data_IF_786088927359
#
_entry.id   IF_786088927359
#
_cell.length_a   1.000
_cell.length_b   1.000
_cell.length_c   1.000
_cell.angle_alpha   90.00
_cell.angle_beta   90.00
_cell.angle_gamma   90.00
#
_symmetry.space_group_name_H-M   'P 1'
#
loop_
_entity.id
_entity.type
_entity.pdbx_description
1 polymer ?
#
# COMPACT_ATOMS: atom_id res chain seq x y z
N UNK A 1 -19.63 -3.77 -28.71
CA UNK A 1 -19.33 -3.16 -28.01
C UNK A 1 -17.14 -3.19 -28.35
N UNK A 2 -16.85 -1.92 -27.62
CA UNK A 2 -15.08 -1.56 -28.04
C UNK A 2 -14.76 -1.83 -26.38
N UNK A 3 -13.83 -2.66 -26.38
CA UNK A 3 -13.12 -2.56 -24.95
C UNK A 3 -12.32 -1.84 -25.29
N UNK A 4 -11.90 -0.27 -23.90
CA UNK A 4 -10.43 0.28 -23.88
C UNK A 4 -9.36 -0.61 -23.64
N UNK A 5 -8.64 -0.92 -24.35
CA UNK A 5 -7.56 -1.89 -23.97
C UNK A 5 -6.37 -1.12 -24.18
N UNK A 6 -4.98 -1.70 -23.35
CA UNK A 6 -3.82 -1.43 -23.63
C UNK A 6 -3.65 0.20 -23.21
N UNK A 7 -4.24 0.70 -22.04
CA UNK A 7 -3.18 2.20 -21.65
C UNK A 7 -2.54 2.57 -21.94
N UNK A 8 -1.77 3.31 -22.42
CA UNK A 8 -0.42 3.62 -22.27
C UNK A 8 0.15 4.96 -22.87
N UNK A 9 1.30 5.43 -22.27
CA UNK A 9 1.79 7.09 -22.15
C UNK A 9 1.97 6.89 -23.63
N UNK A 10 1.71 8.18 -24.41
CA UNK A 10 2.20 8.51 -25.84
C UNK A 10 3.95 8.85 -25.45
N UNK A 11 4.16 8.84 -27.03
CA UNK A 11 5.72 8.76 -27.13
C UNK A 11 6.38 10.11 -26.13
N UNK A 12 5.44 11.07 -26.59
CA UNK A 12 6.20 12.48 -25.57
C UNK A 12 6.08 12.10 -24.11
N UNK A 13 5.05 11.80 -23.84
CA UNK A 13 4.58 11.54 -22.34
C UNK A 13 6.24 10.17 -21.53
N UNK A 14 6.31 9.69 -22.87
CA UNK A 14 7.58 8.85 -22.21
C UNK A 14 9.00 9.49 -22.24
N UNK A 15 9.08 10.24 -22.83
CA UNK A 15 10.30 11.20 -23.19
C UNK A 15 10.75 12.16 -22.41
N UNK A 16 9.10 12.52 -21.35
CA UNK A 16 8.91 13.38 -20.64
C UNK A 16 8.96 12.72 -19.10
N UNK A 17 9.16 11.29 -19.29
CA UNK A 17 9.17 10.55 -18.08
C UNK A 17 8.37 10.36 -17.38
N UNK A 18 6.53 10.48 -17.85
CA UNK A 18 5.69 10.63 -17.03
C UNK A 18 5.11 9.51 -16.20
N UNK A 19 5.81 8.09 -16.64
CA UNK A 19 5.82 6.90 -16.03
C UNK A 19 6.81 7.24 -14.65
N UNK A 20 7.74 7.78 -14.82
CA UNK A 20 8.35 7.45 -13.73
C UNK A 20 7.98 7.99 -12.10
N UNK A 21 6.91 9.72 -13.24
CA UNK A 21 6.44 10.86 -12.14
C UNK A 21 5.69 9.94 -11.22
N UNK A 22 4.37 8.76 -12.03
CA UNK A 22 3.54 8.13 -11.40
C UNK A 22 4.36 7.70 -10.04
N UNK A 23 5.58 6.80 -10.89
CA UNK A 23 6.31 6.15 -9.36
C UNK A 23 6.27 6.84 -8.09
N UNK A 24 6.66 8.15 -8.51
CA UNK A 24 7.50 9.20 -7.32
C UNK A 24 5.91 9.77 -6.55
N UNK A 25 4.90 9.43 -7.25
CA UNK A 25 3.62 10.00 -6.79
C UNK A 25 2.95 8.82 -5.52
N UNK A 26 3.35 7.64 -5.61
CA UNK A 26 2.86 6.74 -4.50
C UNK A 26 2.59 7.17 -3.43
N UNK A 27 1.92 7.03 -2.52
CA UNK A 27 1.58 7.13 -1.04
C UNK A 27 1.52 8.55 -0.96
N UNK A 28 1.77 9.70 -2.13
CA UNK A 28 1.27 10.93 -1.49
C UNK A 28 0.08 11.16 -1.20
N UNK A 29 -0.31 11.93 -0.71
CA UNK A 29 -1.73 12.23 0.47
C UNK A 29 -2.53 11.10 0.75
N UNK A 30 -1.82 10.06 1.10
CA UNK A 30 -2.70 8.44 0.78
C UNK A 30 -3.12 8.07 -0.19
N UNK A 31 -2.41 8.55 -1.58
CA UNK A 31 -3.06 7.91 -2.83
C UNK A 31 -2.03 7.03 -3.55
N UNK A 32 -2.75 6.28 -3.93
CA UNK A 32 -1.76 4.79 -4.84
C UNK A 32 -2.49 5.02 -5.78
N UNK A 33 -1.53 4.61 -7.22
CA UNK A 33 -1.93 4.50 -8.40
C UNK A 33 -1.31 3.09 -8.65
N UNK A 34 -2.90 2.11 -9.73
CA UNK A 34 -2.90 0.74 -9.80
C UNK A 34 -3.12 0.29 -11.35
N UNK A 35 -2.92 -0.98 -11.79
CA UNK A 35 -3.74 -1.38 -12.90
C UNK A 35 -2.47 -1.35 -14.32
N UNK A 36 -3.27 -1.32 -15.29
CA UNK A 36 -2.25 -1.16 -16.55
C UNK A 36 -2.23 0.09 -17.06
N UNK A 37 -2.80 1.19 -16.31
CA UNK A 37 -2.40 2.61 -16.46
C UNK A 37 -0.61 2.90 -15.98
N UNK A 38 -0.06 2.13 -15.24
CA UNK A 38 1.43 2.53 -14.73
C UNK A 38 2.05 1.24 -14.18
N UNK A 39 1.75 0.71 -15.19
CA UNK A 39 2.41 -1.09 -15.52
C UNK A 39 1.84 -1.55 -17.14
N UNK A 40 2.52 -2.59 -17.08
CA UNK A 40 1.89 -3.29 -18.52
C UNK A 40 0.46 -3.80 -17.92
N UNK A 41 -0.38 -3.43 -19.11
CA UNK A 41 -1.90 -4.01 -19.07
C UNK A 41 -1.65 -5.44 -19.00
N UNK A 42 -1.09 -6.56 -18.89
CA UNK A 42 -1.41 -8.10 -18.40
C UNK A 42 -1.63 -8.00 -17.06
N UNK A 43 -2.25 -9.28 -16.88
CA UNK A 43 -2.95 -9.49 -15.27
C UNK A 43 -1.88 -9.68 -14.85
N UNK A 44 -0.53 -10.78 -15.29
CA UNK A 44 0.33 -10.90 -14.16
C UNK A 44 1.62 -9.56 -14.15
N UNK A 45 1.50 -8.47 -14.87
CA UNK A 45 2.57 -7.48 -14.17
C UNK A 45 1.61 -6.76 -13.54
N UNK A 46 -0.09 -6.36 -13.41
CA UNK A 46 -0.81 -5.88 -12.65
C UNK A 46 -0.50 -6.51 -11.37
N UNK A 47 -0.53 -7.50 -10.79
CA UNK A 47 -0.54 -8.48 -9.65
C UNK A 47 0.62 -7.99 -9.00
N UNK A 48 1.96 -8.13 -9.80
CA UNK A 48 3.23 -8.05 -9.38
C UNK A 48 2.79 -6.40 -9.28
N UNK A 49 2.74 -5.49 -9.72
CA UNK A 49 3.21 -3.98 -9.75
C UNK A 49 2.22 -3.48 -8.43
N UNK A 50 1.06 -4.51 -8.31
CA UNK A 50 0.33 -4.25 -6.74
C UNK A 50 0.68 -4.98 -5.60
N UNK A 51 1.21 -6.42 -5.67
CA UNK A 51 2.24 -6.41 -4.29
C UNK A 51 3.06 -5.99 -4.53
N UNK A 52 3.87 -5.71 -4.77
CA UNK A 52 5.26 -4.57 -5.22
C UNK A 52 4.74 -3.02 -3.65
N UNK A 53 3.30 -2.45 -4.39
CA UNK A 53 2.92 -1.81 -3.20
C UNK A 53 2.13 -2.28 -2.24
N UNK A 54 1.97 -2.85 -1.85
CA UNK A 54 1.28 -3.36 -0.91
C UNK A 54 2.92 -3.44 0.17
N UNK A 55 3.55 -4.51 -0.21
CA UNK A 55 4.84 -4.87 0.45
C UNK A 55 5.84 -3.61 1.02
N UNK A 56 5.83 -2.27 0.11
CA UNK A 56 6.14 -1.09 0.43
C UNK A 56 5.66 0.14 1.25
N UNK A 57 4.55 -0.11 0.63
CA UNK A 57 3.76 0.97 1.67
C UNK A 57 2.22 0.52 2.79
N UNK A 58 2.39 -0.71 2.88
CA UNK A 58 1.27 -1.69 3.72
C UNK A 58 2.33 -2.62 4.36
N UNK A 59 3.25 -2.55 4.95
CA UNK A 59 3.67 -3.49 5.85
C UNK A 59 3.39 -3.65 6.51
N UNK A 60 3.07 -5.34 6.75
CA UNK A 60 2.24 -6.43 8.44
C UNK A 60 3.20 -6.22 9.73
N UNK A 61 2.55 -5.43 10.27
CA UNK A 61 3.38 -5.90 11.47
C UNK A 61 3.05 -7.43 12.32
N UNK A 62 4.06 -8.21 11.84
CA UNK A 62 3.84 -9.39 12.41
C UNK A 62 3.91 -8.79 14.19
N UNK A 63 3.22 -9.65 14.64
CA UNK A 63 2.71 -9.19 16.09
C UNK A 63 3.66 -10.87 16.49
N UNK A 64 5.28 -10.31 17.38
CA UNK A 64 6.20 -11.34 17.43
C UNK A 64 5.25 -11.70 18.95
N UNK A 65 5.01 -12.86 18.74
CA UNK A 65 4.68 -13.92 19.71
C UNK A 65 5.64 -14.26 20.41
N UNK A 66 5.77 -13.51 21.44
CA UNK A 66 7.06 -13.15 22.83
C UNK A 66 6.35 -15.00 23.08
N UNK A 67 7.39 -16.41 23.01
CA UNK A 67 7.53 -17.27 23.43
C UNK A 67 7.84 -17.26 24.53
N UNK A 68 7.35 -17.30 25.86
CA UNK A 68 7.39 -17.11 27.34
C UNK A 68 7.98 -18.31 27.73
N UNK A 69 9.48 -18.54 27.40
CA UNK A 69 10.08 -19.12 28.08
C UNK A 69 10.01 -18.97 29.83
N UNK A 70 9.73 -20.10 30.46
CA UNK A 70 9.58 -20.47 31.68
C UNK A 70 8.20 -19.60 32.28
N UNK A 71 7.35 -20.88 32.64
CA UNK A 71 6.70 -21.12 34.25
C UNK A 71 6.69 -22.65 34.35
N UNK A 72 7.40 -23.43 35.05
CA UNK A 72 7.60 -25.06 35.69
C UNK A 72 6.43 -24.54 36.44
N UNK A 73 5.25 -25.40 36.28
CA UNK A 73 4.44 -26.35 37.30
C UNK A 73 4.29 -25.32 39.15
N UNK A 74 3.23 -25.16 38.57
CA UNK A 74 2.17 -25.56 40.13
C UNK A 74 1.13 -25.48 39.74
N UNK A 75 0.06 -26.58 40.18
CA UNK A 75 -1.49 -26.93 40.27
C UNK A 75 -2.10 -26.09 40.41
N UNK A 76 -3.06 -25.51 40.41
CA UNK A 76 -4.39 -25.33 41.37
C UNK A 76 -5.58 -24.59 40.71
N UNK A 77 -6.58 -25.04 40.24
CA UNK A 77 -8.17 -24.41 40.16
C UNK A 77 -9.08 -24.31 38.67
N UNK A 78 -9.79 -25.03 38.06
CA UNK A 78 -10.14 -24.57 37.16
C UNK A 78 -10.98 -23.46 36.92
N UNK A 79 -11.35 -22.59 35.67
CA UNK A 79 -11.83 -21.88 35.32
C UNK A 79 -12.16 -22.24 33.70
N UNK A 80 -13.29 -22.74 33.93
CA UNK A 80 -14.21 -22.69 32.16
C UNK A 80 -14.25 -21.37 31.83
N UNK A 81 -13.27 -20.86 30.63
CA UNK A 81 -13.55 -19.92 30.08
C UNK A 81 -14.55 -20.07 28.96
N UNK A 82 -15.64 -19.33 29.35
CA UNK A 82 -16.79 -19.37 27.99
C UNK A 82 -16.28 -18.47 27.71
N UNK A 83 -16.27 -18.53 26.30
CA UNK A 83 -16.03 -17.63 24.90
C UNK A 83 -17.16 -16.48 24.57
N UNK A 84 -17.56 -15.40 25.47
CA UNK A 84 -18.99 -14.80 24.88
C UNK A 84 -18.30 -14.26 23.36
N UNK A 85 -18.90 -14.39 22.17
CA UNK A 85 -19.44 -14.26 20.94
C UNK A 85 -19.91 -12.99 21.46
N UNK A 86 -19.00 -11.52 21.74
CA UNK A 86 -19.60 -10.48 21.52
C UNK A 86 -19.07 -9.60 20.15
N UNK A 87 -20.25 -10.12 18.70
CA UNK A 87 -19.90 -9.11 17.17
C UNK A 87 -20.34 -7.96 17.36
N UNK A 88 -20.45 -7.07 18.42
CA UNK A 88 -21.09 -5.78 17.79
C UNK A 88 -20.20 -4.34 18.64
N UNK A 89 -18.91 -4.09 18.58
CA UNK A 89 -17.93 -2.96 18.42
C UNK A 89 -16.91 -2.98 17.85
N UNK A 90 -17.50 -2.21 16.69
CA UNK A 90 -16.81 -1.33 15.52
C UNK A 90 -16.05 -0.47 16.40
N UNK A 91 -14.54 -0.45 16.29
CA UNK A 91 -14.08 1.44 17.36
C UNK A 91 -14.30 1.91 15.97
N UNK A 92 -14.96 3.18 16.71
CA UNK A 92 -14.71 4.72 15.95
C UNK A 92 -13.72 5.16 15.67
N UNK A 93 -13.24 5.48 14.61
CA UNK A 93 -11.44 5.80 14.33
C UNK A 93 -12.06 7.02 13.99
N UNK A 94 -11.84 8.29 14.88
CA UNK A 94 -12.52 9.74 14.19
C UNK A 94 -11.36 9.96 13.34
N UNK A 95 -11.57 10.53 12.32
CA UNK A 95 -10.79 10.85 10.99
C UNK A 95 -10.39 12.08 11.16
N UNK A 96 -9.19 12.65 11.56
CA UNK A 96 -8.50 13.96 11.18
C UNK A 96 -8.60 14.58 10.11
N UNK A 97 -9.22 15.34 9.18
CA UNK A 97 -9.14 15.68 8.14
C UNK A 97 -7.82 16.74 8.61
N UNK A 98 -6.69 16.54 7.81
CA UNK A 98 -5.86 17.32 7.47
C UNK A 98 -5.88 18.08 6.62
N UNK A 99 -5.69 19.74 6.97
CA UNK A 99 -5.88 20.77 5.66
C UNK A 99 -5.05 20.23 4.38
N UNK A 100 -5.48 20.63 3.39
CA UNK A 100 -5.08 20.33 2.04
C UNK A 100 -3.40 21.50 1.96
N UNK A 101 -2.11 20.83 2.03
CA UNK A 101 -0.44 21.64 1.16
C UNK A 101 -1.10 21.77 0.15
N UNK A 102 -0.72 23.09 -0.52
CA UNK A 102 -0.08 23.23 -1.70
C UNK A 102 1.25 22.48 -2.00
N UNK A 103 1.14 21.72 -2.80
CA UNK A 103 2.48 20.96 -3.14
C UNK A 103 3.40 21.64 -4.06
N UNK A 104 4.10 22.73 -4.52
CA UNK A 104 4.97 22.59 -4.92
C UNK A 104 6.13 21.84 -5.06
N UNK A 105 5.67 21.07 -5.93
CA UNK A 105 6.86 19.87 -6.64
C UNK A 105 7.99 20.18 -7.07
N UNK A 106 9.51 20.23 -6.19
CA UNK A 106 10.23 21.03 -6.79
C UNK A 106 10.77 19.98 -8.39
N UNK A 107 9.98 20.34 -9.62
CA UNK A 107 10.86 20.08 -10.92
C UNK A 107 12.05 20.44 -10.99
N UNK A 108 12.81 19.82 -11.54
CA UNK A 108 13.81 19.86 -12.79
C UNK A 108 15.42 18.94 -12.72
N UNK A 109 16.09 18.54 -11.49
CA UNK A 109 17.38 17.89 -11.69
C UNK A 109 17.36 16.28 -11.30
N UNK A 110 16.63 15.93 -10.91
CA UNK A 110 17.00 14.41 -10.36
C UNK A 110 16.61 13.22 -12.21
N UNK A 111 15.22 14.10 -12.64
CA UNK A 111 14.84 13.10 -14.31
C UNK A 111 16.18 12.84 -15.32
N UNK A 112 16.70 14.44 -15.65
CA UNK A 112 17.71 14.02 -16.33
C UNK A 112 19.03 13.15 -16.00
N UNK A 113 19.03 12.38 -15.05
CA UNK A 113 20.19 11.24 -14.67
C UNK A 113 19.08 9.73 -14.50
N UNK A 114 18.36 9.57 -14.89
CA UNK A 114 17.60 7.97 -14.88
C UNK A 114 17.80 7.83 -16.62
N UNK A 115 18.21 6.50 -16.85
CA UNK A 115 19.07 5.89 -17.69
C UNK A 115 17.56 5.69 -18.76
N UNK A 116 17.63 5.76 -19.81
CA UNK A 116 16.65 5.81 -20.72
C UNK A 116 16.66 4.36 -21.39
#
# INVERSE_FOLDING_TARGET
FTWRFFPHFPQYGIDKGYHWRVRMLQGLNNTYFIGGHVCFDSVEDIINYNNVLVDKHFPLKREETVESENVEASAANGVDIVIEDDEDKIPEVETKIMPVMEITVPVDEEIKNMPV
#
